data_IF_916250005316
#
_entry.id   IF_916250005316
#
_cell.length_a   1.000
_cell.length_b   1.000
_cell.length_c   1.000
_cell.angle_alpha   90.00
_cell.angle_beta   90.00
_cell.angle_gamma   90.00
#
_symmetry.space_group_name_H-M   'P 1'
#
loop_
_entity.id
_entity.type
_entity.pdbx_description
1 polymer ?
#
# COMPACT_ATOMS: atom_id res chain seq x y z
N UNK A 1 -8.54 -24.57 -30.93
CA UNK A 1 -7.38 -24.29 -31.67
C UNK A 1 -7.18 -22.83 -32.17
N UNK A 2 -5.81 -22.63 -31.27
CA UNK A 2 -5.49 -21.09 -30.94
C UNK A 2 -5.18 -20.36 -29.87
N UNK A 3 -3.34 -20.20 -30.23
CA UNK A 3 -2.46 -20.51 -28.85
C UNK A 3 -2.27 -19.08 -28.04
N UNK A 4 -2.72 -19.38 -26.33
CA UNK A 4 -1.76 -18.07 -25.53
C UNK A 4 -0.39 -18.70 -26.05
N UNK A 5 0.54 -17.30 -26.76
CA UNK A 5 1.91 -17.48 -26.73
C UNK A 5 2.71 -16.48 -25.64
N UNK A 6 3.15 -16.60 -24.66
CA UNK A 6 4.05 -18.12 -24.68
C UNK A 6 4.27 -18.67 -23.07
N UNK A 7 4.70 -19.98 -22.79
CA UNK A 7 5.35 -20.25 -22.02
C UNK A 7 4.85 -21.52 -21.22
N UNK A 8 4.30 -22.61 -21.65
CA UNK A 8 3.63 -23.98 -20.88
C UNK A 8 4.79 -24.14 -19.76
N UNK A 9 4.38 -24.78 -18.67
CA UNK A 9 4.54 -25.98 -18.28
C UNK A 9 3.35 -26.97 -17.69
N UNK A 10 2.88 -28.25 -17.94
CA UNK A 10 2.08 -28.66 -16.84
C UNK A 10 2.11 -29.63 -16.04
N UNK A 11 1.58 -29.31 -14.80
CA UNK A 11 1.71 -30.42 -13.49
C UNK A 11 2.05 -29.84 -12.29
N UNK A 12 1.14 -28.67 -12.11
CA UNK A 12 1.32 -27.80 -10.54
C UNK A 12 -0.23 -28.29 -10.33
N UNK A 13 -0.51 -28.05 -8.81
CA UNK A 13 -1.43 -27.86 -7.84
C UNK A 13 -2.69 -26.82 -8.36
N UNK A 14 -3.71 -26.26 -7.64
CA UNK A 14 -4.76 -25.85 -8.81
C UNK A 14 -4.65 -23.92 -8.31
N UNK A 15 -4.58 -23.61 -9.82
CA UNK A 15 -4.61 -22.46 -9.20
C UNK A 15 -4.98 -21.26 -8.79
N UNK A 16 -4.44 -20.93 -7.44
CA UNK A 16 -5.14 -20.18 -6.68
C UNK A 16 -5.19 -18.69 -6.67
N UNK A 17 -5.98 -17.74 -6.25
CA UNK A 17 -6.84 -16.33 -6.65
C UNK A 17 -6.71 -15.71 -7.37
N UNK A 18 -7.71 -15.92 -8.61
CA UNK A 18 -7.88 -15.07 -9.50
C UNK A 18 -8.65 -13.90 -9.44
N UNK A 19 -8.17 -12.79 -9.26
CA UNK A 19 -8.73 -11.33 -10.26
C UNK A 19 -10.18 -10.87 -9.47
N UNK A 20 -10.13 -9.77 -9.08
CA UNK A 20 -11.27 -8.88 -8.56
C UNK A 20 -11.46 -7.84 -8.75
N UNK A 21 -10.28 -7.17 -9.72
CA UNK A 21 -10.42 -5.84 -10.56
C UNK A 21 -10.24 -6.31 -12.14
N UNK A 22 -9.91 -7.13 -12.34
CA UNK A 22 -9.92 -7.67 -14.05
C UNK A 22 -10.42 -8.83 -14.73
N UNK A 23 -10.98 -9.36 -13.33
CA UNK A 23 -12.27 -10.82 -14.29
C UNK A 23 -13.83 -10.12 -13.74
N UNK A 24 -14.00 -9.90 -14.86
CA UNK A 24 -15.73 -10.33 -15.09
C UNK A 24 -15.87 -11.54 -15.74
N UNK A 25 -15.16 -12.86 -15.19
CA UNK A 25 -14.94 -14.21 -15.82
C UNK A 25 -15.36 -15.16 -15.03
N UNK A 26 -16.69 -15.11 -15.28
CA UNK A 26 -17.40 -16.23 -14.33
C UNK A 26 -18.69 -16.76 -14.81
N UNK A 27 -19.81 -16.00 -15.35
CA UNK A 27 -20.94 -16.29 -15.86
C UNK A 27 -21.65 -15.85 -16.60
N UNK A 28 -21.19 -14.43 -17.76
CA UNK A 28 -21.81 -13.73 -18.50
C UNK A 28 -21.10 -14.29 -20.16
N UNK A 29 -20.34 -15.09 -20.29
CA UNK A 29 -19.67 -15.11 -21.59
C UNK A 29 -18.99 -13.54 -22.30
N UNK A 30 -17.82 -13.03 -21.37
CA UNK A 30 -17.22 -12.17 -21.88
C UNK A 30 -15.78 -12.99 -22.05
N UNK A 31 -15.15 -13.20 -22.88
CA UNK A 31 -14.32 -13.90 -23.55
C UNK A 31 -12.74 -13.17 -23.14
N UNK A 32 -12.86 -11.65 -23.18
CA UNK A 32 -11.82 -10.96 -23.02
C UNK A 32 -12.33 -9.70 -21.80
N UNK A 33 -11.98 -9.72 -20.27
CA UNK A 33 -12.05 -8.41 -20.03
C UNK A 33 -11.28 -7.02 -20.12
N UNK A 34 -9.95 -7.70 -20.82
CA UNK A 34 -9.33 -6.71 -21.01
C UNK A 34 -9.31 -5.72 -22.18
N UNK A 35 -10.39 -6.11 -23.20
CA UNK A 35 -10.86 -5.32 -24.55
C UNK A 35 -11.58 -4.83 -23.29
N UNK A 36 -12.34 -4.67 -22.25
CA UNK A 36 -13.40 -3.71 -21.77
C UNK A 36 -13.09 -2.82 -20.69
N UNK A 37 -12.02 -2.66 -20.77
CA UNK A 37 -11.49 -2.09 -19.32
C UNK A 37 -10.46 -0.76 -20.67
N UNK A 38 -11.46 0.22 -20.41
CA UNK A 38 -10.20 1.19 -21.37
C UNK A 38 -9.43 1.94 -20.37
N UNK A 39 -8.03 1.19 -19.90
CA UNK A 39 -7.04 1.32 -19.53
C UNK A 39 -5.93 0.59 -19.37
N UNK A 40 -4.36 0.67 -18.49
CA UNK A 40 -3.55 0.06 -18.29
C UNK A 40 -3.55 -0.52 -16.96
N UNK A 41 -4.06 -1.98 -16.80
CA UNK A 41 -4.31 -2.72 -15.17
C UNK A 41 -3.13 -3.07 -14.50
N UNK A 42 -2.56 -2.65 -13.50
CA UNK A 42 -1.33 -3.73 -12.45
C UNK A 42 -2.78 -4.72 -11.82
N UNK A 43 -2.29 -6.24 -12.58
CA UNK A 43 -2.71 -7.66 -11.66
C UNK A 43 -2.36 -7.84 -10.65
N UNK A 44 -1.28 -6.81 -10.36
CA UNK A 44 -0.57 -7.48 -8.49
C UNK A 44 -1.01 -6.83 -7.94
N UNK A 45 -1.27 -5.20 -8.16
CA UNK A 45 -2.31 -4.06 -7.21
C UNK A 45 -3.66 -4.36 -7.37
N UNK A 46 -4.41 -4.54 -8.11
CA UNK A 46 -5.81 -4.70 -8.94
C UNK A 46 -6.13 -3.34 -8.96
N UNK A 47 -4.99 -2.49 -9.58
CA UNK A 47 -5.37 -1.48 -10.03
C UNK A 47 -5.47 -0.60 -11.72
N UNK A 48 -6.02 -0.21 -11.98
CA UNK A 48 -6.35 0.03 -13.48
C UNK A 48 -5.74 1.84 -13.44
N UNK A 49 -5.84 2.42 -14.82
CA UNK A 49 -4.48 3.34 -15.18
C UNK A 49 -4.99 3.77 -16.33
N UNK A 50 -4.95 5.15 -16.63
CA UNK A 50 -5.06 5.99 -18.20
C UNK A 50 -3.81 4.99 -19.11
N UNK A 51 -5.13 4.74 -20.62
CA UNK A 51 -3.42 3.88 -21.31
C UNK A 51 -3.00 5.05 -22.71
N UNK A 52 -3.46 6.55 -22.19
CA UNK A 52 -3.16 7.68 -23.02
C UNK A 52 -2.12 8.36 -22.48
N UNK A 53 -1.85 9.69 -22.84
CA UNK A 53 -0.58 10.53 -22.52
C UNK A 53 -0.38 10.53 -20.99
N UNK A 54 -1.67 10.28 -20.16
CA UNK A 54 -1.63 9.76 -18.37
C UNK A 54 -1.31 8.99 -17.97
N UNK A 55 -0.98 8.02 -19.10
CA UNK A 55 -0.75 6.42 -18.77
C UNK A 55 0.16 5.76 -17.53
N UNK A 56 -0.53 4.75 -16.94
CA UNK A 56 0.78 4.05 -16.22
C UNK A 56 1.82 3.24 -17.26
N UNK A 57 3.28 3.28 -16.06
CA UNK A 57 3.92 2.55 -17.31
C UNK A 57 4.83 1.36 -15.61
N UNK A 58 4.54 0.22 -16.67
CA UNK A 58 5.46 -1.09 -15.81
C UNK A 58 6.65 -0.86 -15.08
N UNK A 59 7.15 -0.81 -13.55
CA UNK A 59 8.67 -0.71 -13.53
C UNK A 59 9.67 -2.13 -14.49
N UNK A 60 8.74 -2.94 -14.75
CA UNK A 60 9.95 -4.07 -15.95
C UNK A 60 9.65 -4.20 -17.44
N UNK A 61 9.45 -4.40 -18.06
CA UNK A 61 9.45 -5.02 -19.45
C UNK A 61 9.49 -6.61 -19.25
N UNK A 62 7.76 -6.78 -18.91
CA UNK A 62 7.17 -8.88 -18.95
C UNK A 62 7.14 -8.64 -17.27
N UNK A 63 6.88 -10.10 -16.97
CA UNK A 63 6.47 -10.42 -15.74
C UNK A 63 7.80 -10.09 -15.02
N UNK A 64 7.47 -9.21 -13.89
CA UNK A 64 8.27 -8.78 -12.78
C UNK A 64 7.38 -8.79 -11.52
N UNK A 65 7.85 -9.08 -10.16
CA UNK A 65 7.39 -8.62 -9.13
C UNK A 65 6.72 -7.23 -8.85
N UNK A 66 5.88 -7.01 -9.51
CA UNK A 66 5.31 -5.44 -9.68
C UNK A 66 4.98 -4.88 -7.72
N UNK A 67 5.99 -5.33 -7.00
CA UNK A 67 6.12 -4.56 -5.53
C UNK A 67 6.84 -3.45 -5.65
N UNK A 68 7.61 -3.15 -6.64
CA UNK A 68 7.93 -1.88 -7.16
C UNK A 68 7.69 -0.70 -7.56
N UNK A 69 7.89 0.76 -7.28
CA UNK A 69 7.45 1.91 -7.91
C UNK A 69 7.42 1.70 -9.40
N UNK A 70 6.58 1.68 -9.75
CA UNK A 70 6.46 2.14 -11.40
C UNK A 70 7.40 3.09 -12.35
N UNK A 71 7.51 2.99 -13.43
CA UNK A 71 8.21 4.07 -14.24
C UNK A 71 7.36 5.50 -14.20
N UNK A 72 6.43 5.27 -14.57
CA UNK A 72 5.18 6.30 -14.29
C UNK A 72 3.66 5.84 -13.93
N UNK A 73 3.48 6.69 -12.74
CA UNK A 73 2.47 5.89 -12.20
C UNK A 73 1.11 6.54 -12.83
N UNK A 74 0.99 7.27 -13.97
CA UNK A 74 -0.20 7.60 -14.06
C UNK A 74 -1.20 7.98 -13.47
N UNK A 75 -2.43 8.43 -13.80
CA UNK A 75 -3.79 8.57 -13.57
C UNK A 75 -4.57 7.61 -13.78
N UNK A 76 -5.01 7.45 -11.77
CA UNK A 76 -5.35 6.14 -11.49
C UNK A 76 -6.75 6.23 -12.01
N UNK A 77 -7.95 5.23 -12.48
CA UNK A 77 -8.89 4.62 -13.21
C UNK A 77 -9.68 3.54 -11.44
N UNK A 78 -10.19 4.33 -10.85
CA UNK A 78 -10.87 3.43 -9.67
C UNK A 78 -12.26 3.40 -10.49
N UNK A 79 -13.33 1.92 -9.22
CA UNK A 79 -14.36 1.68 -9.60
C UNK A 79 -15.55 2.99 -9.87
N UNK A 80 -15.36 4.05 -9.51
CA UNK A 80 -16.02 4.86 -10.14
C UNK A 80 -15.77 5.79 -11.27
N UNK A 81 -14.37 5.52 -11.66
CA UNK A 81 -13.53 6.78 -12.98
C UNK A 81 -13.92 5.49 -13.82
N UNK A 82 -14.89 4.88 -14.46
CA UNK A 82 -15.09 4.09 -15.20
C UNK A 82 -15.97 4.50 -16.34
N UNK A 83 -15.88 4.06 -17.83
CA UNK A 83 -16.65 4.50 -18.61
C UNK A 83 -18.54 3.71 -18.27
N UNK A 84 -19.57 4.44 -18.35
CA UNK A 84 -20.81 3.94 -18.00
C UNK A 84 -20.91 3.09 -19.42
N UNK A 85 -20.36 3.13 -20.47
CA UNK A 85 -20.68 2.19 -21.76
C UNK A 85 -19.59 1.99 -22.72
N UNK A 86 -19.55 1.25 -23.38
CA UNK A 86 -18.74 0.23 -24.28
C UNK A 86 -18.36 1.04 -25.39
N UNK A 87 -17.50 0.55 -26.30
CA UNK A 87 -17.10 1.48 -27.80
C UNK A 87 -18.27 1.31 -28.71
N UNK A 88 -19.06 0.25 -28.92
CA UNK A 88 -20.43 -0.11 -29.02
C UNK A 88 -21.44 0.51 -29.13
N UNK A 89 -21.31 1.45 -27.47
CA UNK A 89 -22.63 2.50 -27.23
C UNK A 89 -22.90 1.27 -26.19
N UNK A 90 -23.04 0.08 -25.98
CA UNK A 90 -23.80 -0.88 -25.08
C UNK A 90 -23.73 -0.12 -23.47
N UNK A 91 -24.60 0.14 -22.49
CA UNK A 91 -24.32 0.28 -21.30
C UNK A 91 -24.06 -0.45 -20.66
N UNK A 92 -23.00 0.14 -19.60
CA UNK A 92 -22.08 -0.72 -18.77
C UNK A 92 -22.89 -0.10 -17.66
N UNK A 93 -23.41 -1.54 -16.23
CA UNK A 93 -23.96 -1.02 -15.31
C UNK A 93 -22.78 -0.81 -14.50
N UNK A 94 -21.81 -0.66 -14.57
CA UNK A 94 -20.59 -0.27 -13.44
C UNK A 94 -20.03 0.96 -13.48
N UNK A 95 -19.88 1.23 -14.69
CA UNK A 95 -18.92 3.04 -15.08
C UNK A 95 -19.87 3.72 -14.48
N UNK A 96 -19.20 5.01 -14.85
CA UNK A 96 -20.51 6.36 -14.27
C UNK A 96 -20.35 7.53 -15.38
N UNK A 97 -19.34 7.61 -15.99
CA UNK A 97 -18.24 8.78 -16.93
C UNK A 97 -18.96 8.28 -18.21
N UNK A 98 -19.63 9.10 -19.03
CA UNK A 98 -19.55 9.23 -20.44
C UNK A 98 -17.85 8.78 -20.96
N UNK A 99 -17.35 7.85 -22.10
CA UNK A 99 -16.18 7.97 -22.57
C UNK A 99 -15.58 8.96 -22.99
N UNK A 100 -16.60 10.14 -23.81
CA UNK A 100 -15.78 11.29 -24.00
C UNK A 100 -14.88 11.87 -22.71
N UNK A 101 -15.28 12.02 -21.60
CA UNK A 101 -15.00 13.02 -20.24
C UNK A 101 -13.99 11.83 -19.80
N UNK A 102 -13.72 11.21 -20.31
CA UNK A 102 -12.20 9.96 -19.68
C UNK A 102 -11.20 10.27 -20.97
N UNK A 103 -11.31 9.80 -21.70
CA UNK A 103 -10.62 9.91 -23.09
C UNK A 103 -10.80 10.97 -24.40
N UNK A 104 -11.69 12.15 -24.56
CA UNK A 104 -11.78 13.02 -25.13
C UNK A 104 -10.11 14.10 -24.79
N UNK A 105 -9.68 14.17 -26.08
CA UNK A 105 -8.40 14.41 -26.26
C UNK A 105 -7.99 15.76 -25.66
N UNK A 106 -9.12 16.91 -25.26
CA UNK A 106 -8.29 18.43 -24.52
C UNK A 106 -8.97 18.47 -23.17
N UNK A 107 -10.07 17.30 -22.98
CA UNK A 107 -10.82 17.68 -21.44
C UNK A 107 -10.98 16.49 -21.02
N UNK A 108 -10.49 15.24 -21.54
CA UNK A 108 -10.79 14.17 -21.12
C UNK A 108 -9.13 13.67 -19.98
N UNK A 109 -10.15 12.56 -18.85
CA UNK A 109 -9.22 12.62 -17.89
C UNK A 109 -7.93 11.98 -17.89
N UNK A 110 -7.93 11.32 -19.21
CA UNK A 110 -6.62 9.93 -19.79
C UNK A 110 -5.84 11.22 -20.57
N UNK A 111 -6.20 11.86 -21.24
CA UNK A 111 -5.65 12.67 -22.33
C UNK A 111 -5.01 14.59 -21.78
N UNK A 112 -6.27 14.59 -21.32
CA UNK A 112 -5.82 16.69 -21.11
C UNK A 112 -4.61 16.84 -20.07
N UNK A 113 -4.00 17.62 -20.02
CA UNK A 113 -3.38 18.22 -18.79
C UNK A 113 -4.21 18.96 -18.04
N UNK A 114 -5.22 19.67 -17.89
CA UNK A 114 -6.11 20.24 -17.03
C UNK A 114 -7.86 19.57 -17.75
N UNK A 115 -7.85 18.31 -17.16
CA UNK A 115 -9.28 17.58 -17.26
C UNK A 115 -10.33 17.90 -16.76
N UNK A 116 -11.67 18.43 -17.47
CA UNK A 116 -12.99 19.04 -16.81
C UNK A 116 -13.22 18.11 -15.37
N UNK A 117 -13.13 16.54 -16.31
CA UNK A 117 -13.48 15.42 -14.80
C UNK A 117 -12.76 15.24 -13.91
N UNK A 118 -12.82 14.85 -12.87
CA UNK A 118 -12.25 15.26 -11.71
C UNK A 118 -12.40 13.56 -10.69
N UNK A 119 -11.41 11.98 -11.13
CA UNK A 119 -11.52 11.23 -10.51
C UNK A 119 -10.76 10.71 -9.16
N UNK A 120 -11.53 10.16 -8.30
CA UNK A 120 -10.99 9.86 -7.07
C UNK A 120 -9.35 9.56 -7.02
N UNK A 121 -8.42 9.62 -6.30
CA UNK A 121 -6.82 9.61 -6.30
C UNK A 121 -6.79 8.15 -5.04
N UNK A 122 -7.56 7.38 -5.27
CA UNK A 122 -7.53 6.02 -4.46
C UNK A 122 -6.17 5.32 -4.08
N UNK A 123 -5.38 5.12 -5.28
CA UNK A 123 -4.03 4.67 -4.57
C UNK A 123 -3.36 5.75 -3.76
N UNK A 124 -2.42 5.51 -2.61
CA UNK A 124 -1.64 6.43 -1.60
C UNK A 124 -0.41 6.70 -2.25
N UNK A 125 0.22 7.54 -1.84
CA UNK A 125 1.27 8.09 -2.64
C UNK A 125 0.88 8.89 -3.86
N UNK A 126 -0.53 9.28 -4.26
CA UNK A 126 -0.59 10.18 -5.25
C UNK A 126 -1.92 10.94 -4.59
N UNK A 127 -1.90 12.55 -4.86
CA UNK A 127 -2.59 13.64 -4.50
C UNK A 127 -2.79 14.64 -4.96
N UNK A 128 -3.75 15.54 -5.15
CA UNK A 128 -4.09 16.62 -6.15
C UNK A 128 -5.00 16.87 -6.96
N UNK A 129 -5.89 17.45 -7.88
CA UNK A 129 -6.66 17.62 -8.53
C UNK A 129 -6.81 16.45 -9.51
N UNK A 130 -5.92 16.28 -10.15
CA UNK A 130 -5.61 15.30 -10.97
C UNK A 130 -4.77 13.71 -10.99
N UNK A 131 -4.56 13.56 -9.38
CA UNK A 131 -3.78 12.44 -8.95
C UNK A 131 -2.65 12.43 -9.99
N UNK A 132 -1.68 13.03 -9.84
CA UNK A 132 -0.17 13.59 -10.66
C UNK A 132 0.62 14.02 -9.55
N UNK A 133 -0.01 14.44 -8.18
CA UNK A 133 1.13 15.22 -6.89
C UNK A 133 1.91 13.84 -6.58
N UNK A 134 2.86 13.80 -6.11
CA UNK A 134 3.26 12.64 -5.00
C UNK A 134 3.06 13.20 -3.36
N UNK A 135 2.87 12.48 -3.00
CA UNK A 135 3.47 12.45 -1.49
C UNK A 135 3.69 11.74 -0.76
N UNK A 136 3.34 11.76 0.59
CA UNK A 136 4.24 10.34 1.54
C UNK A 136 3.13 9.51 1.46
N UNK A 137 4.00 7.97 1.04
CA UNK A 137 2.95 7.02 0.97
C UNK A 137 3.20 6.44 2.85
N UNK A 138 2.08 5.72 3.62
CA UNK A 138 1.92 5.24 4.36
C UNK A 138 2.85 3.65 4.50
N UNK A 139 3.38 3.58 5.03
CA UNK A 139 4.04 1.91 5.73
C UNK A 139 4.06 2.11 7.21
N UNK A 140 4.35 0.64 7.46
CA UNK A 140 4.19 0.73 8.55
C UNK A 140 5.61 1.18 9.75
N UNK A 141 5.74 1.93 10.42
CA UNK A 141 6.83 2.71 11.42
C UNK A 141 7.28 3.29 9.93
N UNK A 142 7.03 3.65 8.94
CA UNK A 142 7.48 4.30 7.61
C UNK A 142 9.16 3.70 7.41
N UNK A 143 8.67 2.26 6.70
CA UNK A 143 9.89 1.56 7.10
C UNK A 143 10.97 1.36 8.30
N UNK A 144 10.78 2.10 9.13
CA UNK A 144 11.87 2.85 9.94
C UNK A 144 12.98 3.34 9.59
N UNK A 145 12.92 3.76 8.63
CA UNK A 145 13.84 4.72 7.74
C UNK A 145 14.81 3.71 7.00
N UNK A 146 14.93 2.70 7.22
CA UNK A 146 16.29 1.59 6.85
C UNK A 146 15.10 0.97 5.32
N UNK A 147 14.48 1.56 4.59
CA UNK A 147 13.94 1.14 3.41
C UNK A 147 12.89 2.06 2.75
N UNK A 148 12.80 1.61 1.45
CA UNK A 148 11.89 2.65 0.44
C UNK A 148 10.37 1.68 0.57
N UNK A 149 9.37 2.77 0.88
CA UNK A 149 8.22 2.30 1.53
C UNK A 149 7.50 2.90 -0.25
N UNK A 150 6.40 1.74 -0.63
CA UNK A 150 5.72 1.22 -1.77
C UNK A 150 4.19 0.53 -1.26
N UNK A 151 2.98 0.92 -1.42
CA UNK A 151 2.03 1.00 -1.15
C UNK A 151 1.44 0.40 0.12
N UNK A 152 2.41 0.43 1.20
CA UNK A 152 2.46 -0.47 2.50
C UNK A 152 3.45 -1.36 2.67
N UNK A 153 4.18 -1.51 1.85
CA UNK A 153 5.97 -2.46 1.34
C UNK A 153 6.60 -1.67 1.99
N UNK A 154 7.49 -2.31 2.70
CA UNK A 154 8.77 -1.64 2.82
C UNK A 154 9.56 -2.76 2.43
N UNK A 155 10.24 -2.30 1.27
CA UNK A 155 11.22 -2.65 1.01
C UNK A 155 12.70 -2.34 1.42
N UNK A 156 13.03 -3.16 2.86
CA UNK A 156 13.91 -2.80 3.39
C UNK A 156 15.73 -3.17 2.54
N UNK A 157 16.20 -1.70 3.05
CA UNK A 157 18.08 -1.53 2.43
C UNK A 157 18.83 -3.08 2.98
N UNK A 158 19.98 -2.84 2.47
CA UNK A 158 20.73 -4.40 2.45
C UNK A 158 21.20 -4.84 4.00
N UNK A 159 20.96 -5.96 4.06
CA UNK A 159 21.42 -5.83 5.82
C UNK A 159 20.10 -5.29 6.57
N UNK A 160 19.13 -5.00 6.55
CA UNK A 160 17.89 -4.58 7.28
C UNK A 160 16.80 -5.64 6.75
N UNK A 161 16.08 -6.30 7.92
CA UNK A 161 14.89 -7.41 7.47
C UNK A 161 13.38 -6.56 8.56
N UNK A 162 12.69 -7.55 8.52
CA UNK A 162 10.75 -7.51 8.88
C UNK A 162 10.00 -6.80 8.64
N UNK A 163 8.85 -6.72 9.05
CA UNK A 163 7.84 -5.80 8.47
C UNK A 163 8.31 -4.30 7.92
N UNK A 164 9.14 -3.76 8.79
CA UNK A 164 9.22 -2.52 9.06
C UNK A 164 10.70 -1.73 8.91
N UNK A 165 11.28 -2.87 8.35
CA UNK A 165 12.83 -3.04 8.09
C UNK A 165 13.81 -2.69 9.67
N UNK A 166 13.09 -2.48 10.67
CA UNK A 166 13.90 -2.37 11.62
C UNK A 166 14.77 -3.13 12.17
N UNK A 167 14.86 -4.56 11.90
CA UNK A 167 15.79 -5.44 12.42
C UNK A 167 17.43 -5.76 11.83
N UNK A 168 18.31 -5.29 12.35
CA UNK A 168 19.84 -5.43 11.59
C UNK A 168 20.62 -6.90 11.00
N UNK A 169 21.04 -7.22 10.24
CA UNK A 169 21.46 -8.78 10.45
C UNK A 169 22.75 -8.15 11.39
N UNK A 170 23.57 -9.44 11.94
CA UNK A 170 24.59 -9.03 12.45
C UNK A 170 25.64 -8.64 12.16
N UNK A 171 26.60 -8.34 12.01
CA UNK A 171 27.93 -7.69 11.14
C UNK A 171 27.85 -6.58 9.94
N UNK A 172 26.43 -6.13 9.84
CA UNK A 172 25.87 -5.34 8.53
C UNK A 172 26.23 -3.72 9.48
N UNK A 173 26.78 -2.31 9.24
CA UNK A 173 27.12 -1.22 9.47
C UNK A 173 25.85 -0.59 9.43
N UNK A 174 25.65 0.25 10.79
CA UNK A 174 23.89 0.84 10.53
C UNK A 174 24.14 1.92 9.27
N UNK A 175 22.83 1.89 8.48
CA UNK A 175 22.97 2.83 7.16
C UNK A 175 22.24 4.18 7.79
N UNK A 176 22.64 5.45 6.98
CA UNK A 176 22.41 6.30 7.60
C UNK A 176 20.61 6.92 7.68
N UNK A 177 20.12 6.27 7.51
CA UNK A 177 18.64 5.72 7.81
C UNK A 177 17.68 7.35 6.56
N UNK A 178 16.86 7.92 6.72
CA UNK A 178 15.72 8.60 6.09
C UNK A 178 16.84 9.90 6.26
N UNK A 179 16.46 10.78 5.08
CA UNK A 179 17.17 11.92 5.23
C UNK A 179 16.42 13.06 5.71
N UNK A 180 16.24 13.72 6.82
CA UNK A 180 14.97 14.41 7.47
C UNK A 180 15.35 15.93 6.89
N UNK A 181 16.10 15.95 5.98
CA UNK A 181 16.32 17.48 5.04
C UNK A 181 15.06 17.63 4.46
N UNK A 182 15.25 16.46 3.24
CA UNK A 182 14.14 16.37 2.42
C UNK A 182 13.02 16.01 2.94
N UNK A 183 12.88 15.26 3.55
CA UNK A 183 11.27 14.66 4.26
C UNK A 183 11.14 14.85 5.74
N UNK A 184 10.74 16.17 6.03
CA UNK A 184 11.40 16.67 7.79
C UNK A 184 9.94 16.37 7.97
N UNK A 185 8.73 16.00 7.38
CA UNK A 185 7.32 15.41 7.86
C UNK A 185 7.62 13.90 8.51
N UNK A 186 8.86 13.34 8.42
CA UNK A 186 9.10 11.81 8.89
C UNK A 186 9.54 11.96 10.52
N UNK A 187 10.41 13.10 10.63
CA UNK A 187 11.31 13.22 12.02
C UNK A 187 10.97 13.03 13.08
N UNK A 188 8.87 13.06 13.15
CA UNK A 188 8.25 12.55 14.28
C UNK A 188 8.37 11.42 14.35
N UNK A 189 7.97 10.25 13.07
CA UNK A 189 7.54 9.26 12.96
C UNK A 189 8.57 8.30 12.63
N UNK A 190 9.75 8.81 12.17
CA UNK A 190 10.68 7.58 12.32
C UNK A 190 12.00 7.69 13.40
N UNK A 191 11.69 6.73 14.32
CA UNK A 191 12.96 7.03 15.04
C UNK A 191 14.29 5.99 14.85
N UNK A 192 15.82 6.70 15.47
CA UNK A 192 16.56 5.09 15.32
C UNK A 192 16.47 4.03 16.45
N UNK A 193 15.74 3.14 15.97
CA UNK A 193 15.79 2.16 17.06
C UNK A 193 16.92 1.30 17.72
N UNK A 194 17.06 1.97 18.59
CA UNK A 194 17.83 1.32 19.62
C UNK A 194 17.09 0.62 20.80
N UNK A 195 17.49 -0.48 21.03
CA UNK A 195 16.94 -1.76 21.63
C UNK A 195 16.71 -0.85 22.96
N UNK A 196 15.57 -1.34 23.45
CA UNK A 196 14.98 -0.62 25.42
C UNK A 196 15.54 -1.47 26.10
N UNK A 197 16.70 -0.63 26.83
CA UNK A 197 17.58 -0.82 27.96
C UNK A 197 16.66 -1.59 28.98
N UNK A 198 15.57 -1.35 29.45
CA UNK A 198 14.12 -1.57 30.29
C UNK A 198 12.83 -2.30 29.52
N UNK A 199 13.23 -3.52 29.66
CA UNK A 199 11.88 -4.51 28.75
C UNK A 199 10.90 -4.54 30.26
N UNK A 200 9.49 -4.11 30.12
CA UNK A 200 8.65 -4.64 31.05
C UNK A 200 7.77 -6.06 31.02
N UNK A 201 7.31 -6.55 31.78
CA UNK A 201 6.66 -7.83 31.57
C UNK A 201 4.88 -7.21 31.47
N UNK A 202 3.99 -7.85 30.34
CA UNK A 202 4.46 -9.07 29.81
C UNK A 202 5.22 -9.21 28.74
N UNK A 203 6.15 -9.72 28.06
CA UNK A 203 7.50 -9.83 26.97
C UNK A 203 6.15 -10.49 25.82
N UNK A 204 6.26 -9.97 24.76
CA UNK A 204 5.48 -10.02 24.20
C UNK A 204 6.69 -10.51 22.40
N UNK A 205 6.89 -11.91 22.26
CA UNK A 205 7.49 -12.06 20.68
C UNK A 205 6.20 -11.43 19.68
N UNK A 206 6.75 -11.45 18.66
CA UNK A 206 5.78 -10.83 17.52
C UNK A 206 6.42 -11.34 16.51
N UNK A 207 5.53 -12.33 15.91
CA UNK A 207 6.63 -13.13 14.59
C UNK A 207 7.02 -12.04 13.31
N UNK A 208 7.82 -11.83 12.59
CA UNK A 208 8.43 -11.67 11.34
C UNK A 208 7.68 -12.75 10.73
N UNK A 209 6.48 -12.51 10.36
CA UNK A 209 6.21 -13.08 8.89
C UNK A 209 6.58 -12.67 7.55
N UNK A 210 6.68 -13.88 6.57
CA UNK A 210 7.34 -13.30 5.82
C UNK A 210 6.08 -12.25 4.85
N UNK A 211 6.71 -11.57 3.98
CA UNK A 211 5.63 -10.49 3.33
C UNK A 211 4.98 -10.94 2.86
N UNK A 212 4.45 -12.06 2.06
CA UNK A 212 3.30 -12.45 1.66
C UNK A 212 1.75 -12.37 2.45
N UNK A 213 2.22 -13.05 3.77
CA UNK A 213 1.10 -13.41 5.10
C UNK A 213 1.29 -11.55 5.51
N UNK A 214 2.06 -10.60 5.84
CA UNK A 214 1.99 -9.36 6.34
C UNK A 214 1.80 -7.93 5.62
N UNK A 215 2.60 -7.59 4.73
CA UNK A 215 2.74 -6.49 3.88
C UNK A 215 2.13 -6.50 2.73
N UNK A 216 1.99 -7.62 2.25
CA UNK A 216 0.48 -7.58 0.90
C UNK A 216 -0.15 -7.26 0.94
N UNK A 217 -1.04 -7.40 1.81
CA UNK A 217 -2.56 -7.15 2.27
C UNK A 217 -2.47 -5.54 2.15
N UNK A 218 -1.12 -4.87 2.60
CA UNK A 218 -1.65 -3.82 2.59
C UNK A 218 -1.04 -3.11 0.82
N UNK A 219 -0.46 -3.77 0.08
CA UNK A 219 -0.50 -3.13 -1.42
C UNK A 219 -2.10 -3.46 -1.61
N UNK A 220 -2.52 -4.19 -1.55
CA UNK A 220 -3.72 -4.53 -2.03
C UNK A 220 -4.76 -4.03 -1.53
N UNK A 221 -5.25 -2.35 -0.74
CA UNK A 221 -6.13 -2.13 -0.28
C UNK A 221 -6.54 -1.11 -1.64
N UNK A 222 -8.12 -0.92 -1.59
CA UNK A 222 -9.08 -0.92 -2.65
C UNK A 222 -8.83 0.72 -2.79
N UNK A 223 -8.50 1.48 -1.29
CA UNK A 223 -8.39 2.81 -1.17
C UNK A 223 -7.38 2.95 -0.21
N UNK A 224 -6.37 4.16 -0.31
CA UNK A 224 -5.58 4.63 0.35
C UNK A 224 -6.32 5.15 1.71
N UNK A 225 -7.37 5.00 2.25
CA UNK A 225 -8.11 4.92 3.52
C UNK A 225 -8.13 3.84 4.16
N UNK A 226 -8.62 2.78 3.73
CA UNK A 226 -8.26 1.71 4.25
C UNK A 226 -7.51 0.77 4.86
N UNK A 227 -7.44 -0.14 6.08
CA UNK A 227 -6.62 -1.00 6.33
C UNK A 227 -5.46 -0.03 7.18
N UNK A 228 -5.56 1.58 7.05
CA UNK A 228 -4.05 2.06 7.46
C UNK A 228 -5.21 3.23 8.68
N UNK A 229 -4.51 2.80 10.37
CA UNK A 229 -5.05 4.16 11.30
C UNK A 229 -4.31 5.92 11.50
N UNK A 230 -3.16 5.70 10.47
CA UNK A 230 -2.21 6.96 9.64
C UNK A 230 -2.38 7.09 8.03
N UNK A 231 -2.45 8.45 7.54
CA UNK A 231 -2.00 8.41 6.18
C UNK A 231 -1.43 9.52 6.09
N UNK A 232 -1.10 10.35 5.29
CA UNK A 232 -0.36 11.28 4.70
C UNK A 232 -1.66 12.05 3.74
N UNK A 233 -1.32 13.44 3.87
CA UNK A 233 -2.74 14.61 3.27
C UNK A 233 -1.40 14.69 1.91
N UNK A 234 -1.77 14.97 1.01
CA UNK A 234 -0.87 16.00 -0.39
C UNK A 234 -0.17 16.60 -0.02
N UNK A 235 -0.51 17.11 0.93
CA UNK A 235 0.84 18.52 1.64
C UNK A 235 1.62 17.49 2.60
N UNK A 236 1.92 16.07 2.85
CA UNK A 236 2.17 15.34 3.66
C UNK A 236 2.59 15.95 5.35
N UNK A 237 1.01 16.54 5.16
CA UNK A 237 0.62 15.95 7.02
C UNK A 237 -0.07 14.90 7.27
N UNK A 238 0.61 14.57 8.65
CA UNK A 238 0.20 13.18 9.34
C UNK A 238 -1.32 13.09 9.47
N UNK A 239 -2.29 12.60 8.91
CA UNK A 239 -3.63 12.47 9.38
C UNK A 239 -4.12 11.07 9.91
N UNK A 240 -4.44 11.10 10.94
CA UNK A 240 -5.13 10.01 12.25
C UNK A 240 -6.79 9.49 11.12
N UNK A 241 -6.52 7.95 11.12
CA UNK A 241 -7.73 7.42 10.52
C UNK A 241 -8.56 6.95 11.60
N UNK A 242 -9.76 7.57 12.13
CA UNK A 242 -10.34 7.39 13.30
C UNK A 242 -11.04 5.50 12.70
N UNK A 243 -11.16 4.85 11.72
CA UNK A 243 -11.85 4.14 11.32
C UNK A 243 -11.66 2.56 12.28
N UNK A 244 -12.42 1.76 12.57
CA UNK A 244 -11.97 0.64 14.18
C UNK A 244 -11.23 -0.16 13.09
N UNK A 245 -11.42 -0.49 11.84
CA UNK A 245 -10.47 -1.09 10.91
C UNK A 245 -9.19 -0.95 10.17
N UNK A 246 -8.71 0.07 10.89
CA UNK A 246 -7.51 -0.01 11.43
C UNK A 246 -6.54 -0.01 12.17
N UNK A 247 -7.28 -0.64 13.69
CA UNK A 247 -7.32 -0.93 14.64
C UNK A 247 -6.01 -2.30 15.00
N UNK A 248 -5.90 -2.89 14.03
CA UNK A 248 -5.04 -4.15 13.57
C UNK A 248 -3.37 -3.36 13.41
N UNK A 249 -3.55 -2.94 12.42
CA UNK A 249 -2.30 -2.27 11.67
C UNK A 249 -1.51 -1.11 12.81
N UNK A 250 -2.54 0.03 13.20
CA UNK A 250 -2.06 0.24 14.49
C UNK A 250 -1.34 -0.12 15.93
N UNK A 251 -1.91 -1.23 15.89
CA UNK A 251 -1.79 -2.27 17.65
C UNK A 251 -0.33 -2.99 16.86
N UNK A 252 0.41 -3.31 15.60
CA UNK A 252 1.12 -4.19 14.93
C UNK A 252 2.07 -2.81 14.84
N UNK A 253 2.02 -1.77 14.58
CA UNK A 253 2.96 -0.42 14.02
C UNK A 253 3.65 -0.33 15.76
N UNK A 254 2.55 0.08 16.70
CA UNK A 254 3.28 -0.13 17.96
C UNK A 254 4.09 -1.05 18.79
N UNK A 255 3.67 -2.07 18.40
CA UNK A 255 4.61 -3.40 18.79
C UNK A 255 5.69 -3.47 18.15
N UNK A 256 5.99 -3.07 17.42
CA UNK A 256 7.19 -3.01 16.17
C UNK A 256 8.21 -1.68 16.78
N UNK A 257 7.97 -0.89 17.05
CA UNK A 257 8.21 0.28 17.19
C UNK A 257 9.51 0.04 18.45
N UNK A 258 10.56 0.77 17.85
CA UNK A 258 11.79 0.45 18.78
C UNK A 258 12.27 1.60 19.71
N UNK A 259 12.94 1.11 21.13
CA UNK A 259 12.82 2.24 21.86
C UNK A 259 14.02 3.37 21.43
N UNK A 260 13.49 4.63 21.54
CA UNK A 260 14.36 5.93 21.70
C UNK A 260 14.28 5.81 23.55
N UNK A 261 15.80 5.32 23.88
CA UNK A 261 16.45 6.03 25.14
C UNK A 261 16.67 7.49 25.04
N UNK A 262 14.98 7.91 25.98
CA UNK A 262 15.28 9.40 25.83
C UNK A 262 15.83 10.31 27.05
N UNK A 263 17.81 9.99 26.72
CA UNK A 263 18.94 9.97 27.94
C UNK A 263 18.54 11.25 27.57
N UNK A 264 18.87 11.69 26.64
CA UNK A 264 19.58 13.27 26.15
C UNK A 264 18.18 14.05 25.51
N UNK A 265 16.84 14.07 25.62
CA UNK A 265 15.96 14.58 25.18
C UNK A 265 14.92 15.80 25.95
N UNK A 266 15.38 17.09 25.88
CA UNK A 266 14.51 18.12 26.53
C UNK A 266 13.44 18.10 26.76
N UNK A 267 12.85 18.01 28.06
CA UNK A 267 11.32 18.12 29.17
C UNK A 267 10.16 18.63 28.00
N UNK A 268 10.51 19.22 27.45
CA UNK A 268 9.76 20.29 26.41
C UNK A 268 9.38 19.10 24.85
N UNK A 269 10.08 18.58 24.44
CA UNK A 269 10.45 17.28 23.23
C UNK A 269 9.29 16.07 23.88
N UNK A 270 9.32 15.98 25.08
CA UNK A 270 8.96 15.03 26.08
C UNK A 270 7.24 14.66 25.73
N UNK A 271 6.76 16.23 25.96
CA UNK A 271 5.57 16.79 25.71
C UNK A 271 4.85 17.14 24.08
N UNK A 272 5.13 16.75 23.42
CA UNK A 272 4.95 16.61 21.79
C UNK A 272 4.79 15.48 21.29
N UNK A 273 6.24 14.34 21.60
CA UNK A 273 6.18 12.95 21.70
C UNK A 273 4.90 12.59 22.55
N UNK A 274 4.61 12.78 23.24
CA UNK A 274 3.61 12.06 24.20
C UNK A 274 1.58 12.44 23.69
N UNK A 275 1.51 13.15 22.60
CA UNK A 275 0.78 13.73 22.27
C UNK A 275 0.32 13.25 20.99
N UNK A 276 1.57 12.36 20.21
CA UNK A 276 0.85 11.00 18.66
C UNK A 276 1.19 10.07 19.33
N UNK A 277 1.71 9.88 20.88
CA UNK A 277 1.72 8.70 20.89
C UNK A 277 2.65 7.71 20.85
N UNK A 278 3.70 8.25 19.67
CA UNK A 278 5.20 6.85 18.83
C UNK A 278 5.82 6.86 20.53
N UNK A 279 5.84 6.26 21.21
CA UNK A 279 6.66 5.13 22.45
C UNK A 279 6.37 3.84 21.91
N UNK A 280 7.65 3.15 22.10
CA UNK A 280 7.86 1.71 21.54
C UNK A 280 6.97 0.91 22.46
N UNK A 281 6.88 -0.07 22.86
CA UNK A 281 6.49 -1.25 23.04
C UNK A 281 7.23 -1.91 23.95
N UNK A 282 7.46 -1.35 25.46
CA UNK A 282 8.67 -1.71 26.03
C UNK A 282 7.96 -3.43 26.25
N UNK A 283 7.11 -4.01 25.71
CA UNK A 283 6.85 -5.58 25.86
C UNK A 283 7.70 -6.62 24.76
N UNK A 284 8.03 -5.86 23.47
CA UNK A 284 7.98 -7.00 22.75
C UNK A 284 9.88 -7.08 23.37
N UNK A 285 10.11 -8.61 22.61
CA UNK A 285 11.07 -9.49 22.87
C UNK A 285 11.60 -9.87 20.93
N UNK A 286 12.87 -10.05 21.29
CA UNK A 286 13.33 -10.81 19.93
C UNK A 286 13.58 -12.41 19.89
N UNK A 287 13.60 -12.58 21.33
CA UNK A 287 13.95 -14.39 22.16
C UNK A 287 12.41 -14.78 22.19
N UNK A 288 12.38 -15.64 21.68
CA UNK A 288 11.04 -16.46 21.62
C UNK A 288 10.98 -17.45 23.29
N UNK A 289 12.04 -17.34 23.57
CA UNK A 289 11.84 -18.58 25.02
C UNK A 289 11.90 -17.77 26.06
N UNK A 290 11.86 -16.24 26.10
CA UNK A 290 11.69 -15.38 27.37
C UNK A 290 10.30 -14.57 27.16
N UNK A 291 9.34 -15.02 26.01
CA UNK A 291 7.92 -14.23 25.71
C UNK A 291 7.15 -15.01 27.19
N UNK A 292 6.09 -14.20 27.20
CA UNK A 292 5.06 -14.52 27.95
C UNK A 292 3.86 -14.30 26.95
N UNK A 293 3.77 -13.43 25.94
CA UNK A 293 2.80 -14.10 24.55
C UNK A 293 3.37 -14.26 23.42
N UNK A 294 2.50 -14.45 22.40
CA UNK A 294 3.01 -14.71 20.70
C UNK A 294 2.37 -13.68 20.03
N UNK A 295 2.65 -12.66 19.56
CA UNK A 295 1.74 -12.00 18.57
C UNK A 295 1.90 -12.69 17.42
N UNK A 296 0.89 -13.22 16.59
CA UNK A 296 0.98 -12.95 14.70
C UNK A 296 0.09 -11.61 14.44
N UNK A 297 0.62 -11.09 13.24
CA UNK A 297 -0.26 -9.68 12.71
C UNK A 297 -1.11 -10.51 11.94
N UNK A 298 -2.37 -10.80 12.14
CA UNK A 298 -3.50 -11.47 11.17
C UNK A 298 -4.17 -9.76 10.58
N UNK A 299 -3.93 -9.44 9.59
CA UNK A 299 -4.61 -8.14 8.92
C UNK A 299 -6.01 -8.42 8.97
N UNK A 300 -6.62 -9.29 9.51
CA UNK A 300 -8.14 -9.95 9.58
C UNK A 300 -9.28 -8.49 8.93
N UNK A 301 -9.22 -7.56 9.46
CA UNK A 301 -9.69 -6.10 9.07
C UNK A 301 -9.96 -5.80 7.88
N UNK A 302 -8.67 -6.24 7.55
CA UNK A 302 -8.25 -6.20 5.82
C UNK A 302 -8.69 -6.65 4.74
N UNK A 303 -8.93 -7.86 5.48
CA UNK A 303 -9.94 -8.51 4.48
C UNK A 303 -11.22 -8.50 4.52
N UNK A 304 -11.88 -8.67 5.88
CA UNK A 304 -12.97 -8.22 5.57
C UNK A 304 -13.90 -6.87 5.47
N UNK A 305 -13.24 -5.99 4.69
CA UNK A 305 -14.38 -4.96 4.63
C UNK A 305 -14.01 -4.44 3.03
N UNK A 306 -12.47 -3.99 2.71
CA UNK A 306 -12.78 -4.61 1.42
C UNK A 306 -12.67 -5.02 0.48
N UNK A 307 -12.12 -6.45 1.13
CA UNK A 307 -11.77 -7.29 0.03
C UNK A 307 -13.37 -8.48 0.00
N UNK A 308 -13.71 -8.66 1.33
CA UNK A 308 -15.26 -8.96 1.56
C UNK A 308 -15.90 -8.05 1.01
N UNK A 309 -16.33 -7.23 1.36
CA UNK A 309 -17.28 -5.74 1.81
C UNK A 309 -17.74 -5.66 -0.08
N UNK A 310 -16.27 -4.91 -0.56
CA UNK A 310 -16.75 -4.20 -1.66
C UNK A 310 -16.20 -5.05 -3.05
N UNK A 311 -15.93 -5.91 -2.83
CA UNK A 311 -15.61 -6.78 -3.96
C UNK A 311 -15.69 -8.62 -3.88
N UNK A 312 -16.35 -9.03 -3.15
CA UNK A 312 -16.64 -10.55 -2.90
C UNK A 312 -18.37 -10.30 -2.41
N UNK A 313 -19.39 -9.27 -2.55
CA UNK A 313 -20.28 -9.23 -2.27
C UNK A 313 -21.48 -8.97 -3.87
N UNK A 314 -22.17 -10.04 -3.77
CA UNK A 314 -23.26 -10.04 -4.79
C UNK A 314 -23.87 -8.21 -4.83
N UNK A 315 -23.56 -7.27 -5.41
CA UNK A 315 -24.15 -6.27 -5.91
C UNK A 315 -25.07 -6.18 -6.37
#
# INVERSE_FOLDING_TARGET
>A
MGNCRGGTEPNGPPKSWKNLFCTVSGEFGINDVRDLLPGMCDDDIAACFCNGTYGWESPYEGSGPHSYPPRRQGRPMGLHCQPNKGDDGTPLHWGQHDPAELFGPDTGWCEAAAPNTRCECFLDGMGGDYCDQPHEQTCINQCSGHGTCYLGFCKCDPGYFGHDCANRAAGVPASAGVNFTERPWLSELVSAAEQAEQRRRPLIYVYDLPAEFNSRMLQYRLSKRECVWRQFTDSNQSFINTWTYSIENAFHERLLQANTVAAHMSPLCLSSAARLGIRSSEHRTLDPEEADFFYMPVYTSCFLHPVWGYVDHPW
#
